data_IF_317895952873
#
_entry.id   IF_317895952873
#
_cell.length_a   1.000
_cell.length_b   1.000
_cell.length_c   1.000
_cell.angle_alpha   90.00
_cell.angle_beta   90.00
_cell.angle_gamma   90.00
#
_symmetry.space_group_name_H-M   'P 1'
#
loop_
_entity.id
_entity.type
_entity.pdbx_description
1 polymer ?
#
# COMPACT_ATOMS: atom_id res chain seq x y z
N UNK A 1 5.08 4.10 27.21
CA UNK A 1 4.38 3.14 26.99
C UNK A 1 3.95 2.18 27.74
N UNK A 2 2.86 1.36 28.48
CA UNK A 2 3.16 0.27 29.17
C UNK A 2 3.25 -1.02 28.72
N UNK A 3 3.71 -1.50 29.49
CA UNK A 3 3.91 -2.97 28.77
C UNK A 3 3.10 -3.84 28.13
N UNK A 4 1.52 -3.39 29.10
CA UNK A 4 0.49 -3.94 28.31
C UNK A 4 -0.34 -3.05 27.29
N UNK A 5 -0.27 -2.15 27.06
CA UNK A 5 -0.30 -1.46 25.12
C UNK A 5 0.42 -1.66 24.42
N UNK A 6 1.89 -2.20 24.32
CA UNK A 6 2.08 -3.03 22.86
C UNK A 6 1.51 -4.42 22.78
N UNK A 7 1.45 -4.81 23.63
CA UNK A 7 1.16 -6.87 23.62
C UNK A 7 -0.74 -6.64 23.13
N UNK A 8 -1.47 -5.78 23.20
CA UNK A 8 -2.34 -5.34 22.88
C UNK A 8 -2.69 -4.72 21.38
N UNK A 9 -1.71 -4.65 20.84
CA UNK A 9 -1.52 -3.57 19.55
C UNK A 9 -0.93 -4.61 18.74
N UNK A 10 0.30 -5.59 19.54
CA UNK A 10 0.46 -6.81 18.47
C UNK A 10 -0.70 -7.44 18.68
N UNK A 11 -1.23 -7.44 19.15
CA UNK A 11 -2.57 -9.08 19.44
C UNK A 11 -3.84 -8.27 18.07
N UNK A 12 -3.69 -7.31 17.70
CA UNK A 12 -4.87 -6.71 16.85
C UNK A 12 -3.95 -6.46 15.77
N UNK A 13 -2.68 -6.41 15.46
CA UNK A 13 -2.01 -6.25 13.96
C UNK A 13 -1.79 -8.05 13.90
N UNK A 14 -1.65 -8.81 14.28
CA UNK A 14 -1.93 -10.34 13.95
C UNK A 14 -3.05 -10.93 13.74
N UNK A 15 -4.53 -10.10 14.46
CA UNK A 15 -5.59 -10.44 14.03
C UNK A 15 -5.45 -10.24 12.54
N UNK A 16 -5.83 -8.56 11.74
CA UNK A 16 -5.63 -7.80 10.97
C UNK A 16 -4.87 -8.47 9.84
N UNK A 17 -3.28 -8.93 10.19
CA UNK A 17 -2.76 -9.62 8.71
C UNK A 17 -3.39 -10.85 8.48
N UNK A 18 -3.50 -12.02 9.73
CA UNK A 18 -4.42 -13.54 9.61
C UNK A 18 -5.66 -13.09 8.60
N UNK A 19 -6.34 -11.86 8.80
CA UNK A 19 -7.83 -11.34 8.24
C UNK A 19 -7.10 -11.23 6.93
N UNK A 20 -5.89 -10.38 6.51
CA UNK A 20 -5.98 -9.86 5.26
C UNK A 20 -5.11 -11.68 4.73
N UNK A 21 -4.43 -12.54 4.90
CA UNK A 21 -3.88 -13.80 4.66
C UNK A 21 -5.07 -14.87 4.45
N UNK A 22 -5.81 -14.53 4.86
CA UNK A 22 -7.84 -15.17 4.20
C UNK A 22 -8.09 -15.30 3.40
N UNK A 23 -7.63 -13.33 3.12
CA UNK A 23 -8.09 -12.95 1.92
C UNK A 23 -6.87 -13.47 0.69
N UNK A 24 -6.40 -14.10 0.81
CA UNK A 24 -5.03 -14.22 0.06
C UNK A 24 -4.02 -12.65 -0.19
N UNK A 25 -4.08 -11.62 0.39
CA UNK A 25 -3.25 -10.46 0.63
C UNK A 25 -2.12 -10.50 1.84
N UNK A 26 -0.95 -10.53 1.23
CA UNK A 26 0.47 -10.45 2.11
C UNK A 26 0.77 -9.00 1.80
N UNK A 27 0.55 -8.15 2.78
CA UNK A 27 0.81 -6.76 2.66
C UNK A 27 2.58 -6.99 3.11
N UNK A 28 3.00 -6.03 2.01
CA UNK A 28 4.66 -6.13 1.84
C UNK A 28 5.28 -4.90 2.42
N UNK A 29 4.73 -3.93 2.98
CA UNK A 29 5.47 -2.61 3.87
C UNK A 29 5.26 -2.82 5.10
N UNK A 30 5.53 -3.46 5.94
CA UNK A 30 5.80 -3.67 7.38
C UNK A 30 6.15 -2.43 8.34
N UNK A 31 5.85 -1.38 7.69
CA UNK A 31 6.42 -0.06 8.37
C UNK A 31 5.26 0.25 9.72
N UNK A 32 5.45 0.95 10.81
CA UNK A 32 4.17 0.88 11.49
C UNK A 32 3.50 2.24 11.44
N UNK A 33 3.58 2.65 10.84
CA UNK A 33 2.97 4.32 9.56
C UNK A 33 2.05 4.09 8.51
N UNK A 34 2.05 2.76 8.67
CA UNK A 34 1.00 1.88 7.75
C UNK A 34 -0.16 1.56 8.65
N UNK A 35 -0.07 1.43 9.58
CA UNK A 35 -0.77 0.54 11.00
C UNK A 35 -1.54 1.70 11.78
N UNK A 36 -3.03 1.97 11.48
CA UNK A 36 -3.48 2.69 12.73
C UNK A 36 -4.47 2.24 13.81
N UNK A 37 -3.66 2.42 14.97
CA UNK A 37 -5.18 2.09 15.80
C UNK A 37 -6.30 2.93 15.94
N UNK A 38 -7.63 2.49 15.67
CA UNK A 38 -8.73 2.95 15.55
C UNK A 38 -9.96 2.37 16.70
N UNK A 39 -9.11 1.82 17.85
CA UNK A 39 -10.10 1.66 19.03
C UNK A 39 -9.74 0.05 19.01
N UNK A 40 -11.08 -0.28 18.10
CA UNK A 40 -11.15 -2.02 18.45
C UNK A 40 -10.38 -2.80 17.38
N UNK A 41 -9.55 -1.82 16.81
CA UNK A 41 -9.29 -2.67 15.21
C UNK A 41 -7.95 -1.76 14.96
N UNK A 42 -7.14 -2.80 14.30
CA UNK A 42 -5.97 -1.72 13.48
C UNK A 42 -6.56 -1.27 12.03
N UNK A 43 -6.75 -0.42 11.65
CA UNK A 43 -6.47 -0.19 10.05
C UNK A 43 -5.16 -0.24 9.18
N UNK A 44 -5.31 -0.73 8.67
CA UNK A 44 -3.77 -1.31 7.54
C UNK A 44 -4.25 -0.37 6.57
N UNK A 45 -3.30 0.42 6.02
CA UNK A 45 -3.32 1.40 4.76
C UNK A 45 -1.75 1.39 4.36
N UNK A 46 -1.73 1.99 2.83
CA UNK A 46 -0.62 1.73 2.03
C UNK A 46 -0.77 0.16 1.26
N UNK A 47 -1.92 0.02 0.61
CA UNK A 47 -1.53 -2.08 -0.02
C UNK A 47 -0.90 -1.61 -0.86
N UNK A 48 -0.31 -0.66 -1.85
CA UNK A 48 0.67 -0.49 -2.49
C UNK A 48 1.88 -1.59 -2.95
N UNK A 49 2.17 -1.99 -1.49
CA UNK A 49 2.97 -3.41 -1.95
C UNK A 49 2.56 -4.38 -1.48
N UNK A 50 1.07 -4.13 -1.72
CA UNK A 50 0.22 -6.09 -1.49
C UNK A 50 0.74 -6.90 -2.62
N UNK A 51 1.15 -8.50 -2.58
CA UNK A 51 1.12 -9.23 -2.84
C UNK A 51 -0.23 -10.10 -3.29
N UNK A 52 -0.47 -10.50 -3.86
CA UNK A 52 -1.59 -11.94 -3.85
C UNK A 52 -1.28 -13.39 -3.84
N UNK A 53 -1.31 -14.14 -3.17
CA UNK A 53 -1.42 -15.69 -3.02
C UNK A 53 -2.89 -15.70 -3.41
N UNK A 54 -2.89 -16.11 -4.91
CA UNK A 54 -4.10 -16.66 -5.44
C UNK A 54 -4.47 -18.00 -5.30
N UNK A 55 -3.97 -18.49 -4.20
CA UNK A 55 -4.24 -20.18 -4.14
C UNK A 55 -5.02 -20.19 -2.99
N UNK A 56 -5.05 -18.98 -1.82
CA UNK A 56 -5.90 -18.50 -0.88
C UNK A 56 -7.03 -17.99 -1.11
N UNK A 57 -6.68 -16.70 -2.20
CA UNK A 57 -7.40 -15.66 -2.73
C UNK A 57 -8.84 -16.45 -3.61
N UNK A 58 -8.40 -17.67 -4.33
CA UNK A 58 -9.67 -18.54 -5.13
C UNK A 58 -10.45 -18.93 -4.01
N UNK A 59 -9.97 -19.52 -2.84
CA UNK A 59 -10.96 -19.96 -1.67
C UNK A 59 -12.26 -19.26 -0.88
N UNK A 60 -11.55 -17.71 -1.25
CA UNK A 60 -12.59 -16.82 -0.73
C UNK A 60 -14.41 -16.26 -1.12
N UNK A 61 -15.41 -16.37 -0.78
CA UNK A 61 -16.72 -16.07 -1.09
C UNK A 61 -16.91 -14.11 -1.54
N UNK A 62 -15.70 -13.34 -1.14
CA UNK A 62 -15.53 -12.44 -1.19
C UNK A 62 -14.72 -11.60 -2.27
N UNK A 63 -14.05 -12.87 -3.08
CA UNK A 63 -13.11 -12.62 -4.31
C UNK A 63 -13.66 -11.34 -5.15
N UNK A 64 -14.54 -10.93 -6.15
CA UNK A 64 -15.29 -9.91 -6.86
C UNK A 64 -15.14 -8.64 -6.11
N UNK A 65 -15.36 -8.61 -4.86
CA UNK A 65 -14.56 -6.74 -4.17
C UNK A 65 -13.57 -6.97 -4.02
N UNK A 66 -12.82 -7.74 -3.45
CA UNK A 66 -11.48 -7.86 -3.42
C UNK A 66 -10.32 -7.54 -4.87
N UNK A 67 -10.84 -8.00 -5.89
CA UNK A 67 -10.62 -7.99 -6.84
C UNK A 67 -10.39 -6.11 -7.66
N UNK A 68 -11.60 -6.04 -7.56
CA UNK A 68 -11.94 -4.71 -7.90
C UNK A 68 -11.39 -3.43 -7.15
N UNK A 69 -11.39 -3.55 -6.00
CA UNK A 69 -10.75 -2.79 -4.57
C UNK A 69 -9.13 -2.74 -5.66
N UNK A 70 -8.18 -3.84 -5.72
CA UNK A 70 -7.24 -4.20 -6.23
C UNK A 70 -6.33 -3.53 -7.51
N UNK A 71 -8.19 -3.73 -8.46
CA UNK A 71 -7.24 -3.55 -9.51
C UNK A 71 -7.59 -1.60 -9.23
N UNK A 72 -8.04 -1.18 -8.71
CA UNK A 72 -8.39 0.13 -8.81
C UNK A 72 -6.83 0.67 -8.06
N UNK A 73 -6.41 0.23 -7.08
CA UNK A 73 -5.30 0.43 -6.43
C UNK A 73 -4.22 0.26 -7.37
N UNK A 74 -3.98 -1.03 -8.06
CA UNK A 74 -2.64 -1.10 -8.81
C UNK A 74 -2.78 0.37 -10.20
N UNK A 75 -4.09 0.36 -10.38
CA UNK A 75 -4.06 1.87 -11.19
C UNK A 75 -3.63 2.85 -11.06
N UNK A 76 -4.03 3.13 -9.68
CA UNK A 76 -3.71 4.32 -8.55
C UNK A 76 -1.63 4.70 -9.09
N UNK A 77 -1.50 3.28 -8.71
CA UNK A 77 0.19 3.18 -8.81
C UNK A 77 0.58 3.50 -9.89
N UNK A 78 -0.06 3.13 -11.13
CA UNK A 78 0.49 3.47 -12.41
C UNK A 78 0.27 4.60 -12.51
N UNK A 79 -0.50 5.47 -12.45
CA UNK A 79 -1.08 6.89 -12.12
C UNK A 79 -0.12 7.48 -11.84
N UNK A 80 0.50 7.31 -10.19
CA UNK A 80 1.56 8.14 -9.92
C UNK A 80 2.66 8.10 -10.36
N UNK A 81 3.18 6.73 -10.42
CA UNK A 81 4.17 6.60 -11.49
C UNK A 81 4.70 7.23 -12.29
N UNK A 82 3.58 7.23 -13.51
CA UNK A 82 3.51 8.29 -14.66
C UNK A 82 3.61 9.43 -14.39
N UNK A 83 2.49 9.82 -13.22
CA UNK A 83 3.08 11.39 -13.19
C UNK A 83 3.98 11.58 -12.58
N UNK A 84 4.65 11.20 -11.87
CA UNK A 84 6.47 11.09 -11.32
C UNK A 84 7.47 11.24 -12.46
N UNK A 85 7.05 10.25 -13.64
CA UNK A 85 7.87 10.49 -14.70
C UNK A 85 7.86 11.33 -15.59
N UNK A 86 6.68 12.14 -15.69
CA UNK A 86 6.77 13.54 -16.34
C UNK A 86 6.64 14.66 -15.59
N UNK A 87 6.99 15.07 -14.56
CA UNK A 87 7.46 15.56 -13.89
C UNK A 87 8.62 15.84 -13.76
N UNK A 88 9.85 14.64 -13.79
CA UNK A 88 11.39 14.10 -13.80
C UNK A 88 11.23 14.70 -14.97
N UNK A 89 10.74 14.27 -15.95
CA UNK A 89 10.98 14.77 -17.30
C UNK A 89 11.10 16.80 -18.24
N UNK A 90 10.00 16.82 -17.05
CA UNK A 90 9.93 18.52 -16.90
C UNK A 90 10.84 19.44 -16.42
N UNK A 91 11.33 19.02 -15.54
CA UNK A 91 11.96 19.69 -14.55
C UNK A 91 13.96 19.15 -15.28
N UNK A 92 14.03 18.22 -16.50
CA UNK A 92 14.93 17.71 -16.64
C UNK A 92 14.84 18.61 -18.20
N UNK A 93 14.27 18.86 -18.91
CA UNK A 93 13.16 19.67 -19.87
C UNK A 93 13.78 21.24 -19.56
N UNK A 94 13.63 21.53 -18.52
CA UNK A 94 13.69 23.21 -18.01
C UNK A 94 15.17 23.49 -17.63
N UNK A 95 15.43 22.19 -16.78
CA UNK A 95 17.25 22.53 -17.12
C UNK A 95 17.81 22.53 -17.82
N UNK A 96 17.64 21.70 -19.16
CA UNK A 96 18.73 21.70 -20.50
C UNK A 96 18.51 22.68 -21.24
N UNK A 97 17.27 23.54 -20.98
CA UNK A 97 17.13 24.96 -21.52
C UNK A 97 17.66 26.32 -20.94
N UNK A 98 17.97 25.98 -19.97
CA UNK A 98 18.60 27.43 -19.09
C UNK A 98 20.13 27.23 -19.10
N UNK A 99 19.89 26.03 -19.48
CA UNK A 99 21.95 25.73 -19.96
C UNK A 99 21.88 26.21 -21.06
N UNK A 100 21.29 25.97 -21.95
CA UNK A 100 21.28 26.68 -23.55
C UNK A 100 21.04 28.16 -23.43
N UNK A 101 20.48 28.66 -22.60
CA UNK A 101 20.38 30.16 -22.85
C UNK A 101 21.48 30.59 -22.30
N UNK A 102 22.23 30.25 -21.69
CA UNK A 102 23.56 30.64 -21.44
C UNK A 102 25.07 30.35 -21.46
N UNK A 103 24.90 29.65 -22.66
CA UNK A 103 26.29 29.73 -23.52
C UNK A 103 25.82 30.69 -24.67
#
# INVERSE_FOLDING_TARGET
MEHGEDAEFERKLEEVYTALTSYGVIHGDTKLDNAMDVGDRIMVIDLEQAIIDETEFARSTNIGNARGLLRDLQLNRQYENEARQREEKRLKEKAEAKAKGRS
#
